data_IF_337704846761
#
_entry.id   IF_337704846761
#
_cell.length_a   1.000
_cell.length_b   1.000
_cell.length_c   1.000
_cell.angle_alpha   90.00
_cell.angle_beta   90.00
_cell.angle_gamma   90.00
#
_symmetry.space_group_name_H-M   'P 1'
#
loop_
_entity.id
_entity.type
_entity.pdbx_description
1 polymer ?
#
# COMPACT_ATOMS: atom_id res chain seq x y z
N UNK A 1 -46.38 -5.05 47.68
CA UNK A 1 -47.66 -5.18 45.67
C UNK A 1 -45.78 -5.39 45.09
N UNK A 2 -45.79 -6.61 44.16
CA UNK A 2 -44.68 -6.97 43.98
C UNK A 2 -44.28 -6.16 42.36
N UNK A 3 -43.53 -5.39 41.84
CA UNK A 3 -42.89 -4.99 40.73
C UNK A 3 -42.98 -6.17 39.77
N UNK A 4 -43.52 -6.51 38.50
CA UNK A 4 -43.96 -7.66 37.48
C UNK A 4 -42.18 -7.53 36.81
N UNK A 5 -41.72 -8.57 37.11
CA UNK A 5 -40.05 -8.82 35.77
C UNK A 5 -40.39 -8.85 34.30
N UNK A 6 -40.23 -7.70 33.84
CA UNK A 6 -40.53 -7.81 32.11
C UNK A 6 -39.26 -8.54 31.56
N UNK A 7 -39.69 -9.83 31.26
CA UNK A 7 -38.63 -10.16 30.66
C UNK A 7 -39.01 -9.84 29.08
N UNK A 8 -37.86 -9.31 29.11
CA UNK A 8 -37.69 -8.82 27.45
C UNK A 8 -36.74 -9.88 26.68
N UNK A 9 -36.94 -10.96 26.39
CA UNK A 9 -36.41 -12.16 25.38
C UNK A 9 -36.88 -11.47 24.04
N UNK A 10 -36.63 -10.19 23.50
CA UNK A 10 -36.85 -9.62 22.47
C UNK A 10 -35.50 -9.79 21.66
N UNK A 11 -35.60 -11.14 20.58
CA UNK A 11 -34.80 -11.63 19.60
C UNK A 11 -34.60 -10.56 19.12
N UNK A 12 -33.48 -10.00 19.15
CA UNK A 12 -33.18 -8.71 17.95
C UNK A 12 -33.63 -8.91 16.65
N UNK A 13 -34.12 -8.85 15.90
CA UNK A 13 -34.72 -9.18 14.22
C UNK A 13 -33.78 -8.44 13.85
N UNK A 14 -32.59 -8.50 13.66
CA UNK A 14 -31.59 -7.90 12.46
C UNK A 14 -32.23 -7.63 11.30
N UNK A 15 -33.02 -6.09 11.41
CA UNK A 15 -33.47 -5.83 9.96
C UNK A 15 -33.26 -6.06 8.34
N UNK A 16 -34.33 -6.47 7.91
CA UNK A 16 -33.90 -6.84 6.33
C UNK A 16 -32.95 -5.26 5.65
N UNK A 17 -32.48 -4.37 6.58
CA UNK A 17 -31.77 -3.33 6.09
C UNK A 17 -30.41 -2.68 6.34
N UNK A 18 -29.83 -3.92 7.48
CA UNK A 18 -28.51 -3.44 8.52
C UNK A 18 -27.47 -3.87 7.06
N UNK A 19 -27.66 -4.17 5.97
CA UNK A 19 -26.54 -4.96 4.60
C UNK A 19 -26.12 -3.55 4.17
N UNK A 20 -26.90 -2.75 4.42
CA UNK A 20 -26.91 -1.22 3.39
C UNK A 20 -25.63 -0.56 4.32
N UNK A 21 -25.42 -0.30 5.08
CA UNK A 21 -23.51 0.06 5.29
C UNK A 21 -22.82 -0.98 4.85
N UNK A 22 -22.89 -0.73 3.37
CA UNK A 22 -21.80 -1.46 2.71
C UNK A 22 -20.55 -0.50 3.07
N UNK A 23 -19.71 -0.86 4.17
CA UNK A 23 -18.39 -0.42 4.37
C UNK A 23 -17.66 -0.09 3.34
N UNK A 24 -17.46 1.07 2.92
CA UNK A 24 -16.76 1.55 1.25
C UNK A 24 -15.71 1.55 1.64
N UNK A 25 -15.11 0.65 2.45
CA UNK A 25 -13.46 -0.10 2.56
C UNK A 25 -12.82 -0.70 1.94
N UNK A 26 -13.76 -1.06 0.75
CA UNK A 26 -13.35 -1.71 -0.28
C UNK A 26 -13.72 0.04 -1.31
N UNK A 27 -12.94 0.93 -1.27
CA UNK A 27 -12.66 1.71 -2.72
C UNK A 27 -11.92 0.70 -3.74
N UNK A 28 -12.66 0.40 -4.69
CA UNK A 28 -11.80 0.11 -5.85
C UNK A 28 -10.39 0.68 -6.19
N UNK A 29 -9.67 0.56 -5.43
CA UNK A 29 -8.15 1.19 -5.79
C UNK A 29 -7.80 0.86 -7.16
N UNK A 30 -8.49 1.38 -8.28
CA UNK A 30 -7.71 1.47 -9.64
C UNK A 30 -6.20 0.94 -10.08
N UNK A 31 -5.53 1.26 -9.15
CA UNK A 31 -3.94 1.42 -9.49
C UNK A 31 -3.25 0.76 -8.30
N UNK A 32 -2.35 -0.15 -9.39
CA UNK A 32 -1.46 -1.78 -8.37
C UNK A 32 -0.42 -1.33 -9.18
N UNK A 33 0.86 -0.83 -8.34
CA UNK A 33 2.13 -1.11 -8.67
C UNK A 33 2.80 -1.76 -7.65
N UNK A 34 2.20 -3.02 -7.03
CA UNK A 34 2.86 -3.88 -6.18
C UNK A 34 3.87 -4.27 -6.97
N UNK A 35 3.73 -5.10 -8.36
CA UNK A 35 4.57 -5.92 -9.25
C UNK A 35 5.69 -5.29 -10.08
N UNK A 36 4.84 -3.52 -9.95
CA UNK A 36 6.38 -3.24 -10.87
C UNK A 36 7.48 -2.70 -9.67
N UNK A 37 6.83 -2.50 -8.20
CA UNK A 37 7.79 -2.54 -7.15
C UNK A 37 8.88 -3.40 -7.02
N UNK A 38 8.12 -4.80 -7.00
CA UNK A 38 8.78 -6.40 -6.64
C UNK A 38 9.71 -6.44 -7.70
N UNK A 39 9.36 -6.39 -8.89
CA UNK A 39 10.47 -6.39 -10.08
C UNK A 39 11.88 -5.31 -9.88
N UNK A 40 11.13 -4.38 -9.50
CA UNK A 40 12.41 -3.05 -9.72
C UNK A 40 13.07 -3.23 -8.17
N UNK A 41 12.77 -4.05 -7.20
CA UNK A 41 13.18 -4.37 -6.20
C UNK A 41 14.55 -5.75 -6.28
N UNK A 42 14.54 -6.23 -7.80
CA UNK A 42 14.27 -7.55 -8.12
C UNK A 42 13.82 -9.12 -6.88
N UNK A 43 13.30 -8.49 -6.72
CA UNK A 43 12.72 -9.73 -5.40
C UNK A 43 11.64 -10.65 -6.02
N UNK A 44 11.63 -11.74 -5.71
CA UNK A 44 10.66 -12.90 -6.29
C UNK A 44 9.50 -13.16 -4.95
N UNK A 45 8.86 -13.35 -5.82
CA UNK A 45 7.43 -14.01 -5.24
C UNK A 45 7.13 -14.24 -3.87
N UNK A 46 8.47 -15.46 -3.46
CA UNK A 46 8.45 -16.10 -2.74
C UNK A 46 9.46 -15.47 -1.32
N UNK A 47 10.12 -14.84 -1.99
CA UNK A 47 11.28 -13.90 -1.29
C UNK A 47 10.02 -12.91 0.20
N UNK A 48 9.40 -12.76 -1.59
CA UNK A 48 8.43 -11.34 -0.31
C UNK A 48 6.89 -11.69 0.22
N UNK A 49 6.72 -13.09 0.16
CA UNK A 49 5.93 -13.96 0.81
C UNK A 49 6.73 -14.81 2.18
N UNK A 50 7.66 -14.77 2.14
CA UNK A 50 8.46 -15.04 3.51
C UNK A 50 8.50 -13.81 4.33
N UNK A 51 8.92 -12.97 3.96
CA UNK A 51 9.68 -11.66 4.47
C UNK A 51 7.87 -10.98 4.97
N UNK A 52 6.59 -10.98 4.36
CA UNK A 52 5.50 -10.40 5.27
C UNK A 52 4.89 -11.66 6.05
N UNK A 53 5.36 -12.72 6.03
CA UNK A 53 4.96 -13.66 7.04
C UNK A 53 3.24 -14.60 6.14
N UNK A 54 3.51 -14.27 4.41
CA UNK A 54 2.41 -15.25 4.12
C UNK A 54 2.86 -16.14 3.09
N UNK A 55 1.81 -16.57 2.18
CA UNK A 55 1.77 -17.75 0.92
C UNK A 55 2.57 -16.52 -0.62
N UNK A 56 3.25 -17.41 -1.40
CA UNK A 56 3.25 -16.84 -2.93
C UNK A 56 2.44 -16.85 -3.18
N UNK A 57 1.17 -17.88 -3.61
CA UNK A 57 -0.44 -17.61 -3.82
C UNK A 57 -1.12 -16.39 -3.31
N UNK A 58 -0.61 -15.86 -2.20
CA UNK A 58 -1.37 -14.55 -1.57
C UNK A 58 -0.94 -13.59 -2.00
N UNK A 59 0.54 -13.01 -2.53
CA UNK A 59 1.43 -12.55 -3.07
C UNK A 59 0.70 -12.04 -4.67
N UNK A 60 0.50 -13.55 -5.14
CA UNK A 60 0.19 -13.52 -6.60
C UNK A 60 -1.29 -12.35 -6.64
N UNK A 61 -2.06 -13.16 -6.06
CA UNK A 61 -3.63 -12.32 -5.63
C UNK A 61 -3.80 -11.49 -5.94
N UNK A 62 -2.62 -10.40 -4.72
CA UNK A 62 -2.61 -9.36 -4.47
C UNK A 62 -1.93 -8.56 -5.65
N UNK A 63 -0.76 -9.01 -6.46
CA UNK A 63 -0.33 -8.20 -7.92
C UNK A 63 -1.46 -8.37 -8.57
N UNK A 64 -2.14 -9.68 -8.70
CA UNK A 64 -2.95 -9.72 -10.04
C UNK A 64 -4.52 -8.76 -10.33
N UNK A 65 -4.58 -8.67 -8.37
CA UNK A 65 -6.08 -7.70 -7.80
C UNK A 65 -7.10 -8.56 -7.91
N UNK A 66 -6.69 -9.91 -8.32
CA UNK A 66 -7.42 -10.82 -7.24
C UNK A 66 -8.11 -10.72 -6.23
N UNK A 67 -6.66 -10.60 -4.98
CA UNK A 67 -7.22 -9.72 -3.83
C UNK A 67 -6.85 -8.38 -3.85
N UNK A 68 -7.51 -7.57 -3.08
CA UNK A 68 -7.49 -6.09 -2.73
C UNK A 68 -6.06 -5.84 -2.03
N UNK A 69 -5.75 -4.99 -2.46
CA UNK A 69 -4.35 -4.58 -1.14
C UNK A 69 -5.26 -3.36 -0.51
N UNK A 70 -5.76 -3.81 0.29
CA UNK A 70 -6.34 -3.61 1.58
C UNK A 70 -5.04 -2.84 2.75
N UNK A 71 -5.34 -1.56 3.37
CA UNK A 71 -4.53 -1.01 4.13
C UNK A 71 -3.72 -2.02 4.97
N UNK A 72 -3.95 -2.80 5.73
CA UNK A 72 -3.30 -3.99 5.74
C UNK A 72 -2.25 -4.88 5.69
N UNK A 73 -2.30 -4.72 3.77
CA UNK A 73 -1.15 -5.42 3.01
C UNK A 73 -0.21 -4.25 2.80
N UNK A 74 -0.92 -3.46 2.03
CA UNK A 74 -0.07 -2.18 2.42
C UNK A 74 1.07 -1.77 3.38
N UNK A 75 0.45 -1.83 4.26
CA UNK A 75 1.45 -1.44 5.81
C UNK A 75 2.54 -2.82 5.92
N UNK A 76 2.50 -3.75 5.57
CA UNK A 76 3.06 -4.99 5.33
C UNK A 76 4.15 -4.72 4.38
N UNK A 77 3.85 -4.77 3.31
CA UNK A 77 4.18 -4.95 1.75
C UNK A 77 5.37 -3.85 1.93
N UNK A 78 4.92 -2.48 2.31
CA UNK A 78 6.10 -0.91 1.91
C UNK A 78 6.99 -1.22 2.27
N UNK A 79 7.42 -1.79 3.87
CA UNK A 79 9.21 -1.99 4.21
C UNK A 79 10.04 -2.71 3.53
N UNK A 80 8.82 -3.86 3.37
CA UNK A 80 9.92 -5.09 2.25
C UNK A 80 10.71 -4.64 1.26
N UNK A 81 9.51 -3.59 0.55
CA UNK A 81 9.98 -2.87 -0.57
C UNK A 81 10.91 -1.84 -0.54
N UNK A 82 11.33 -1.22 0.58
CA UNK A 82 11.37 -0.14 1.08
C UNK A 82 11.00 1.07 0.41
N UNK A 83 9.75 1.31 0.00
CA UNK A 83 8.77 1.94 -0.22
C UNK A 83 7.65 2.29 0.89
N UNK A 84 6.72 3.46 0.91
CA UNK A 84 5.43 3.83 1.54
C UNK A 84 3.92 3.17 0.71
N UNK A 85 3.54 2.82 1.80
CA UNK A 85 2.04 2.48 1.26
C UNK A 85 1.02 3.41 0.00
N UNK A 86 1.67 4.55 -0.07
CA UNK A 86 0.99 5.63 -1.40
C UNK A 86 1.73 4.98 -1.98
N UNK A 87 2.78 4.87 -2.47
CA UNK A 87 3.81 5.03 -3.45
C UNK A 87 3.62 3.46 -4.13
N UNK A 88 2.80 2.72 -3.59
CA UNK A 88 2.51 1.05 -4.08
C UNK A 88 1.19 1.41 -4.79
N UNK A 89 0.82 2.36 -4.63
CA UNK A 89 -0.64 2.91 -5.23
C UNK A 89 -1.00 3.69 -6.38
N UNK A 90 -0.07 4.85 -6.29
CA UNK A 90 -0.27 6.02 -6.86
C UNK A 90 1.47 6.22 -7.91
N UNK A 91 2.52 5.30 -7.89
CA UNK A 91 3.41 5.33 -8.85
C UNK A 91 3.82 4.33 -9.26
N UNK A 92 4.11 4.24 -10.50
CA UNK A 92 5.51 3.01 -11.46
C UNK A 92 7.01 3.41 -10.76
N UNK A 93 7.36 2.73 -10.44
CA UNK A 93 8.78 3.21 -10.13
C UNK A 93 9.69 3.17 -11.14
N UNK A 94 8.84 3.28 -12.65
CA UNK A 94 10.00 3.13 -14.40
C UNK A 94 9.28 4.36 -14.50
N UNK A 95 8.24 4.96 -13.69
CA UNK A 95 7.61 6.43 -14.27
C UNK A 95 8.83 7.33 -14.10
N UNK A 96 10.02 7.59 -14.77
CA UNK A 96 10.58 8.94 -14.53
C UNK A 96 10.17 9.74 -15.40
N UNK A 97 10.05 10.73 -15.24
CA UNK A 97 9.77 12.29 -15.97
C UNK A 97 10.94 12.26 -17.09
N UNK A 98 10.28 12.77 -18.48
CA UNK A 98 11.50 12.76 -19.30
C UNK A 98 12.60 13.56 -18.76
N UNK A 99 12.16 15.12 -18.19
CA UNK A 99 12.84 15.91 -18.03
C UNK A 99 14.17 15.76 -16.68
N UNK A 100 13.52 14.56 -15.33
CA UNK A 100 14.75 14.00 -14.83
C UNK A 100 15.50 13.39 -15.42
N UNK A 101 15.55 12.75 -16.23
CA UNK A 101 16.60 11.90 -17.59
C UNK A 101 17.46 12.60 -18.13
N UNK A 102 16.61 13.53 -18.48
CA UNK A 102 17.56 14.77 -19.63
C UNK A 102 18.36 15.59 -18.29
N UNK A 103 17.86 16.02 -17.77
CA UNK A 103 18.77 16.71 -16.52
C UNK A 103 20.35 16.04 -16.25
N UNK A 104 19.34 14.53 -15.54
CA UNK A 104 20.42 13.81 -14.76
C UNK A 104 21.61 13.18 -16.35
N UNK A 105 21.05 12.90 -17.28
CA UNK A 105 21.62 12.56 -18.13
C UNK A 105 22.82 13.88 -18.71
N UNK A 106 22.60 15.30 -18.62
CA UNK A 106 23.37 16.55 -18.93
C UNK A 106 24.43 16.55 -18.04
N UNK A 107 23.98 16.49 -16.35
CA UNK A 107 24.93 16.44 -15.60
C UNK A 107 26.50 15.52 -16.05
N UNK A 108 27.50 16.46 -15.65
CA UNK A 108 28.67 15.47 -15.67
C UNK A 108 29.48 14.55 -14.82
N UNK A 109 29.82 13.89 -15.67
CA UNK A 109 29.87 12.49 -14.50
C UNK A 109 30.51 12.36 -13.24
N UNK A 110 31.21 13.56 -12.79
CA UNK A 110 32.56 14.27 -11.90
C UNK A 110 31.31 14.24 -10.73
N UNK A 111 30.21 15.49 -11.40
CA UNK A 111 29.56 16.29 -10.74
C UNK A 111 27.83 15.35 -9.66
N UNK A 112 27.99 14.20 -10.75
CA UNK A 112 26.75 13.31 -10.21
C UNK A 112 26.31 13.13 -8.77
N UNK A 113 27.98 12.73 -8.14
CA UNK A 113 27.42 12.56 -6.66
C UNK A 113 27.05 13.81 -5.77
N UNK A 114 27.81 14.87 -6.12
CA UNK A 114 27.18 16.08 -5.73
C UNK A 114 25.79 16.18 -6.31
N UNK A 115 25.08 16.30 -6.63
CA UNK A 115 23.97 16.14 -7.32
C UNK A 115 22.64 15.25 -6.62
N UNK A 116 23.43 13.82 -6.23
CA UNK A 116 22.55 13.26 -5.55
C UNK A 116 22.63 13.99 -4.02
N UNK A 117 24.18 14.20 -3.17
CA UNK A 117 23.77 14.69 -2.03
C UNK A 117 22.77 15.62 -1.99
N UNK A 118 22.50 16.90 -2.93
CA UNK A 118 22.13 17.70 -2.88
C UNK A 118 20.83 17.63 -3.02
N UNK A 119 19.68 16.37 -3.79
CA UNK A 119 18.29 15.65 -3.86
C UNK A 119 18.38 14.65 -2.21
N UNK A 120 19.48 13.86 -2.22
CA UNK A 120 19.17 13.55 -0.59
C UNK A 120 18.94 14.68 0.22
N UNK A 121 19.47 15.79 0.42
CA UNK A 121 19.01 16.68 1.31
C UNK A 121 17.88 17.67 1.09
N UNK A 122 17.11 17.16 0.07
CA UNK A 122 15.66 17.13 0.04
C UNK A 122 14.78 16.34 0.57
N UNK A 123 15.33 15.42 1.40
CA UNK A 123 14.22 14.11 1.74
C UNK A 123 14.18 14.08 3.23
N UNK A 124 12.88 15.25 3.49
CA UNK A 124 12.45 15.63 4.43
C UNK A 124 12.00 14.18 5.16
N UNK A 125 12.61 13.35 6.55
CA UNK A 125 12.12 12.65 7.25
C UNK A 125 11.31 14.33 8.49
N UNK A 126 10.01 13.95 8.26
CA UNK A 126 9.07 14.15 9.45
C UNK A 126 8.95 15.63 10.00
N UNK A 127 7.73 16.20 10.05
CA UNK A 127 6.95 17.42 10.48
C UNK A 127 7.44 17.04 11.97
N UNK A 128 8.20 18.05 12.95
CA UNK A 128 7.66 18.40 13.82
C UNK A 128 6.95 19.78 14.04
N UNK A 129 5.93 19.37 14.73
CA UNK A 129 5.20 20.60 15.05
C UNK A 129 5.26 21.13 16.24
#
# INVERSE_FOLDING_TARGET
>A
MPIPYLRASQKVCCGRNDIRARRAHNVWMENNYLRAWRKFRHMTLDEVADAIGSTKATVQQLEVGRMSLSHKWLLKIAPVLGTTPGMLLDHDPNDLPTSVLETWAAIAAEDKPQALKVLESFKRTGTEG
#
